data_IF_371231364852
#
_entry.id   IF_371231364852
#
_cell.length_a   1.000
_cell.length_b   1.000
_cell.length_c   1.000
_cell.angle_alpha   90.00
_cell.angle_beta   90.00
_cell.angle_gamma   90.00
#
_symmetry.space_group_name_H-M   'P 1'
#
loop_
_entity.id
_entity.type
_entity.pdbx_description
1 polymer ?
#
# COMPACT_ATOMS: atom_id res chain seq x y z
N UNK A 1 13.84 16.12 13.92
CA UNK A 1 13.28 16.07 12.70
C UNK A 1 12.95 17.02 11.87
N UNK A 2 13.76 17.56 10.68
CA UNK A 2 14.50 18.56 10.19
C UNK A 2 14.34 18.83 8.94
N UNK A 3 13.35 17.83 8.40
CA UNK A 3 13.58 17.67 7.01
C UNK A 3 12.53 18.37 5.94
N UNK A 4 11.27 18.47 6.77
CA UNK A 4 10.08 18.39 5.93
C UNK A 4 8.94 19.27 6.86
N UNK A 5 9.66 20.40 7.07
CA UNK A 5 8.85 21.81 8.22
C UNK A 5 7.07 21.87 6.98
N UNK A 6 6.61 22.38 8.12
CA UNK A 6 5.10 22.83 7.23
C UNK A 6 5.64 24.20 6.26
N UNK A 7 6.55 25.23 6.76
CA UNK A 7 7.44 26.07 5.89
C UNK A 7 7.78 25.74 4.47
N UNK A 8 8.45 24.72 4.44
CA UNK A 8 9.06 23.81 3.54
C UNK A 8 8.61 23.11 2.29
N UNK A 9 6.91 22.87 2.79
CA UNK A 9 6.11 21.93 2.01
C UNK A 9 5.43 22.78 1.11
N UNK A 10 5.16 24.06 2.32
CA UNK A 10 3.86 25.40 1.82
C UNK A 10 5.26 25.72 0.38
N UNK A 11 6.42 26.25 0.37
CA UNK A 11 7.26 26.89 -0.39
C UNK A 11 7.17 26.13 -1.77
N UNK A 12 7.61 24.74 -1.66
CA UNK A 12 7.86 23.98 -2.86
C UNK A 12 5.87 23.51 -3.15
N UNK A 13 5.03 24.41 -3.24
CA UNK A 13 3.99 23.87 -3.70
C UNK A 13 2.90 22.17 -3.12
N UNK A 14 4.23 22.03 -2.29
CA UNK A 14 3.83 20.61 -2.26
C UNK A 14 2.57 19.89 -1.99
N UNK A 15 1.44 20.98 -1.45
CA UNK A 15 0.55 21.17 -0.42
C UNK A 15 -1.06 22.12 -0.66
N UNK A 16 -2.39 21.86 -1.07
CA UNK A 16 -3.53 22.44 -1.02
C UNK A 16 -3.76 22.76 0.23
N UNK A 17 -4.08 24.18 0.36
CA UNK A 17 -4.51 24.55 1.91
C UNK A 17 -6.21 24.40 1.23
N UNK A 18 -7.17 23.59 2.45
CA UNK A 18 -8.71 23.95 2.45
C UNK A 18 -8.91 25.18 3.56
N UNK A 19 -9.29 26.23 2.92
CA UNK A 19 -10.54 27.02 3.70
C UNK A 19 -11.23 27.12 4.56
N UNK A 20 -10.46 26.70 6.28
CA UNK A 20 -11.93 27.18 6.89
C UNK A 20 -12.51 27.72 7.21
N UNK A 21 -14.24 28.12 6.08
CA UNK A 21 -14.91 29.06 6.63
C UNK A 21 -15.32 29.71 7.73
N UNK A 22 -15.38 28.93 8.97
CA UNK A 22 -15.50 29.40 10.36
C UNK A 22 -14.64 30.12 11.02
N UNK A 23 -13.24 29.76 10.45
CA UNK A 23 -12.43 30.25 11.17
C UNK A 23 -11.29 31.08 10.64
N UNK A 24 -11.93 31.87 8.82
CA UNK A 24 -11.32 32.37 8.09
C UNK A 24 -9.86 32.22 7.55
N UNK A 25 -9.26 30.90 7.77
CA UNK A 25 -7.96 30.86 8.24
C UNK A 25 -7.70 29.56 7.30
N UNK A 26 -6.29 29.20 6.31
CA UNK A 26 -5.93 27.82 6.11
C UNK A 26 -5.43 27.02 7.16
N UNK A 27 -6.34 25.93 7.04
CA UNK A 27 -6.16 25.17 7.97
C UNK A 27 -5.88 23.63 7.41
N UNK A 28 -4.71 23.10 7.97
CA UNK A 28 -4.29 21.67 7.64
C UNK A 28 -4.62 21.19 8.10
N UNK A 29 -5.55 20.03 7.56
CA UNK A 29 -6.42 18.81 7.77
C UNK A 29 -4.91 17.70 8.08
N UNK A 30 -5.12 17.56 9.26
CA UNK A 30 -3.61 17.01 10.28
C UNK A 30 -3.51 15.92 10.05
N UNK A 31 -4.76 14.86 9.49
CA UNK A 31 -4.51 13.08 9.14
C UNK A 31 -4.33 13.88 7.61
N UNK A 32 -4.93 14.09 6.98
CA UNK A 32 -4.20 14.07 5.55
C UNK A 32 -2.77 14.53 5.32
N UNK A 33 -2.28 15.94 6.33
CA UNK A 33 -0.79 16.17 6.14
C UNK A 33 0.01 14.56 6.32
N UNK A 34 -0.26 14.30 7.78
CA UNK A 34 0.31 13.14 7.97
C UNK A 34 1.02 12.20 6.80
N UNK A 35 -0.47 11.82 6.32
CA UNK A 35 -0.69 10.37 5.07
C UNK A 35 0.32 11.22 3.88
N UNK A 36 0.22 12.52 3.42
CA UNK A 36 0.83 12.88 2.36
C UNK A 36 2.56 13.02 2.47
N UNK A 37 2.55 13.17 3.51
CA UNK A 37 4.28 13.24 4.13
C UNK A 37 4.87 11.87 4.14
N UNK A 38 4.23 10.98 4.64
CA UNK A 38 4.57 9.90 4.55
C UNK A 38 5.13 9.19 3.51
N UNK A 39 3.69 9.48 2.68
CA UNK A 39 4.42 9.13 1.01
C UNK A 39 4.85 9.71 0.30
N UNK A 40 5.23 11.19 0.43
CA UNK A 40 6.40 11.86 0.11
C UNK A 40 7.80 11.34 0.69
N UNK A 41 7.45 10.86 1.61
CA UNK A 41 8.90 10.42 2.17
C UNK A 41 9.44 8.62 1.63
N UNK A 42 8.57 8.10 1.40
CA UNK A 42 7.99 6.66 0.74
C UNK A 42 8.52 6.99 -0.50
N UNK A 43 8.29 7.54 -1.29
CA UNK A 43 8.93 8.23 -2.66
C UNK A 43 9.96 8.10 -2.63
N UNK A 44 10.46 8.53 -1.96
CA UNK A 44 11.85 9.12 -1.35
C UNK A 44 12.77 7.79 -1.30
N UNK A 45 11.97 6.60 -0.32
CA UNK A 45 13.22 5.86 0.57
C UNK A 45 12.83 4.35 -0.38
N UNK A 46 11.95 4.23 -1.11
CA UNK A 46 11.97 3.32 -1.78
C UNK A 46 11.32 3.33 -3.27
N UNK A 47 11.55 4.37 -3.94
CA UNK A 47 11.28 4.48 -5.44
C UNK A 47 9.74 4.49 -5.18
N UNK A 48 8.57 4.32 -4.20
CA UNK A 48 7.17 4.32 -4.38
C UNK A 48 6.92 2.72 -4.60
N UNK A 49 7.84 2.09 -4.59
CA UNK A 49 7.40 0.69 -4.98
C UNK A 49 7.00 -0.29 -3.47
N UNK A 50 6.36 -1.09 -3.65
CA UNK A 50 5.83 -1.63 -2.64
C UNK A 50 6.90 -2.67 -2.07
N UNK A 51 6.91 -3.08 -0.81
CA UNK A 51 7.62 -3.72 -0.23
C UNK A 51 6.75 -5.23 0.26
N UNK A 52 7.60 -6.11 -0.48
CA UNK A 52 6.59 -8.28 -0.61
C UNK A 52 7.90 -8.89 0.03
N UNK A 53 7.42 -9.11 1.05
CA UNK A 53 7.89 -10.22 1.75
C UNK A 53 7.08 -12.00 1.53
N UNK A 54 8.18 -12.55 1.28
CA UNK A 54 8.00 -14.27 1.23
C UNK A 54 7.64 -14.91 2.95
N UNK A 55 6.33 -15.35 3.25
CA UNK A 55 6.10 -15.68 4.67
C UNK A 55 5.96 -16.79 5.17
N UNK A 56 5.59 -17.78 3.65
CA UNK A 56 5.57 -19.24 3.45
C UNK A 56 5.18 -19.38 2.08
N UNK A 57 6.29 -20.77 1.56
CA UNK A 57 6.45 -20.90 0.30
C UNK A 57 5.10 -22.96 0.53
N UNK A 58 4.77 -23.03 1.44
CA UNK A 58 4.24 -24.46 2.25
C UNK A 58 2.62 -24.07 2.72
N UNK A 59 2.35 -22.85 2.80
CA UNK A 59 0.74 -22.21 2.81
C UNK A 59 0.19 -23.57 2.93
N UNK A 60 -0.71 -23.79 3.62
CA UNK A 60 -2.15 -24.39 4.31
C UNK A 60 -1.28 -25.91 4.34
N UNK A 61 0.10 -26.10 4.08
CA UNK A 61 0.37 -27.39 3.67
C UNK A 61 0.00 -27.56 2.56
N UNK A 62 0.06 -27.34 1.44
CA UNK A 62 -0.41 -27.60 -0.01
C UNK A 62 1.00 -26.80 -1.22
N UNK A 63 1.68 -26.16 -0.70
CA UNK A 63 3.34 -26.19 -1.17
C UNK A 63 2.41 -24.34 -1.84
N UNK A 64 1.65 -23.96 -1.24
CA UNK A 64 1.40 -22.43 -1.98
C UNK A 64 2.20 -21.58 -1.25
N UNK A 65 2.20 -20.40 -2.02
CA UNK A 65 3.08 -19.31 -1.87
C UNK A 65 2.09 -17.98 -0.90
N UNK A 66 2.65 -17.98 0.30
CA UNK A 66 1.91 -17.11 1.34
C UNK A 66 2.96 -15.80 0.95
N UNK A 67 2.68 -14.31 0.37
CA UNK A 67 3.40 -13.18 0.96
C UNK A 67 2.91 -12.41 0.95
N UNK A 68 3.48 -11.27 2.33
CA UNK A 68 3.04 -10.43 2.70
C UNK A 68 3.57 -8.77 2.44
N UNK A 69 2.56 -8.23 2.15
CA UNK A 69 2.82 -6.21 2.05
C UNK A 69 2.90 -5.77 2.71
N UNK A 70 4.59 -5.14 2.96
CA UNK A 70 4.28 -4.88 4.32
C UNK A 70 3.42 -2.94 3.87
N UNK A 71 2.68 -2.62 4.34
CA UNK A 71 1.01 -1.92 4.43
C UNK A 71 2.16 -0.45 5.00
N UNK A 72 2.45 0.29 4.82
CA UNK A 72 2.86 1.31 4.97
C UNK A 72 1.63 2.25 4.47
N UNK A 73 0.71 2.30 5.00
CA UNK A 73 -0.40 3.67 4.23
C UNK A 73 -0.81 3.64 3.36
N UNK A 74 -0.28 3.16 2.13
CA UNK A 74 -0.22 3.20 1.01
C UNK A 74 -0.80 1.67 0.29
N UNK A 75 -1.53 1.51 -0.53
CA UNK A 75 -2.45 0.37 -0.97
C UNK A 75 -1.90 -0.44 -2.20
N UNK A 76 -1.91 -1.43 -2.35
CA UNK A 76 -1.06 -2.04 -4.00
C UNK A 76 -2.46 -1.66 -4.65
N UNK A 77 -1.73 -1.29 -6.17
CA UNK A 77 -2.71 -1.12 -7.39
C UNK A 77 -3.49 -2.60 -7.43
N UNK A 78 -4.40 -2.78 -7.98
CA UNK A 78 -5.10 -3.64 -7.70
C UNK A 78 -4.97 -4.62 -8.77
N UNK A 79 -5.39 -3.66 -9.79
CA UNK A 79 -4.52 -4.55 -11.69
C UNK A 79 -3.28 -5.33 -10.98
N UNK A 80 -2.26 -4.44 -10.96
CA UNK A 80 -0.57 -4.92 -11.00
C UNK A 80 -0.47 -5.61 -9.75
N UNK A 81 -1.53 -6.01 -8.62
CA UNK A 81 -1.56 -6.85 -7.75
C UNK A 81 -1.92 -7.94 -8.78
N UNK A 82 -3.06 -8.46 -9.25
CA UNK A 82 -3.34 -9.03 -10.06
C UNK A 82 -2.73 -9.65 -11.27
N UNK A 83 -2.02 -9.09 -11.91
CA UNK A 83 -0.86 -9.64 -13.24
C UNK A 83 0.27 -9.82 -12.18
N UNK A 84 0.68 -9.39 -11.28
CA UNK A 84 1.89 -9.58 -10.77
C UNK A 84 1.88 -11.30 -9.82
N UNK A 85 0.32 -11.41 -9.16
CA UNK A 85 0.09 -13.09 -8.84
C UNK A 85 0.05 -13.69 -10.03
N UNK A 86 -0.62 -13.34 -11.00
CA UNK A 86 -0.88 -14.21 -11.90
C UNK A 86 1.01 -14.94 -13.01
N UNK A 87 1.72 -13.67 -13.01
CA UNK A 87 3.11 -14.04 -13.58
C UNK A 87 3.79 -15.41 -12.18
N UNK A 88 3.44 -14.46 -10.73
CA UNK A 88 4.25 -15.30 -10.20
C UNK A 88 3.78 -16.77 -10.20
N UNK A 89 2.48 -17.28 -10.08
CA UNK A 89 1.91 -18.18 -10.64
C UNK A 89 2.64 -18.77 -11.62
N UNK A 90 2.96 -18.29 -12.63
CA UNK A 90 3.51 -19.34 -13.94
C UNK A 90 4.78 -19.12 -13.49
N UNK A 91 5.27 -18.60 -12.58
CA UNK A 91 6.91 -18.86 -12.19
C UNK A 91 6.47 -20.40 -10.86
N UNK A 92 6.13 -20.16 -10.14
CA UNK A 92 5.72 -21.17 -8.73
C UNK A 92 5.03 -22.39 -8.96
N UNK A 93 4.26 -22.51 -10.02
CA UNK A 93 2.82 -23.71 -10.17
C UNK A 93 2.21 -23.91 -9.35
N UNK A 94 1.98 -23.13 -8.56
CA UNK A 94 1.22 -23.85 -7.05
C UNK A 94 0.77 -22.42 -7.28
N UNK A 95 -1.06 -22.19 -6.69
CA UNK A 95 -1.71 -20.91 -6.34
C UNK A 95 -0.44 -20.19 -5.14
N UNK A 96 -0.65 -18.54 -5.20
CA UNK A 96 0.11 -17.77 -4.76
C UNK A 96 -1.01 -16.44 -4.44
N UNK A 97 -0.57 -16.53 -3.15
CA UNK A 97 -1.27 -15.70 -2.14
C UNK A 97 -0.40 -14.08 -1.77
N UNK A 98 -1.08 -13.15 -1.42
CA UNK A 98 -0.67 -11.83 -0.77
C UNK A 98 -1.58 -11.51 -0.03
N UNK A 99 -1.24 -11.09 1.60
CA UNK A 99 -2.09 -10.44 2.24
C UNK A 99 -1.34 -8.88 2.85
N UNK A 100 -2.44 -8.20 2.28
CA UNK A 100 -2.13 -6.76 1.77
C UNK A 100 -3.40 -6.01 2.81
N UNK A 101 -3.73 -4.30 2.63
CA UNK A 101 -4.84 -3.91 3.37
C UNK A 101 -5.49 -3.41 1.99
N UNK A 102 -6.60 -3.31 2.38
CA UNK A 102 -7.64 -2.31 1.51
C UNK A 102 -8.64 -1.60 2.37
N UNK A 103 -9.16 -0.44 1.88
CA UNK A 103 -9.74 0.53 3.20
C UNK A 103 -9.08 0.26 4.53
N UNK A 104 -7.94 -0.06 4.78
CA UNK A 104 -7.60 -0.14 6.41
C UNK A 104 -7.81 -1.63 6.86
N UNK A 105 -8.92 -2.54 5.86
CA UNK A 105 -9.11 -4.05 6.29
C UNK A 105 -8.05 -4.68 6.19
N UNK A 106 -7.37 -5.77 6.81
CA UNK A 106 -6.82 -7.06 5.97
C UNK A 106 -7.43 -7.51 5.29
N UNK A 107 -6.85 -8.02 4.19
CA UNK A 107 -7.37 -8.58 2.79
C UNK A 107 -6.18 -9.89 2.43
N UNK A 108 -6.64 -10.95 2.27
CA UNK A 108 -5.61 -11.32 1.45
C UNK A 108 -6.10 -12.05 -0.08
N UNK A 109 -5.25 -11.50 -1.01
CA UNK A 109 -5.91 -11.70 -2.66
C UNK A 109 -4.40 -12.83 -3.05
N UNK A 110 -5.34 -13.79 -4.24
CA UNK A 110 -5.13 -14.81 -4.36
C UNK A 110 -5.34 -15.40 -5.70
N UNK A 111 -4.47 -15.95 -6.35
CA UNK A 111 -4.35 -16.91 -7.53
C UNK A 111 -3.91 -18.02 -7.51
N UNK A 112 -4.89 -18.79 -8.12
CA UNK A 112 -4.96 -20.60 -8.46
C UNK A 112 -4.62 -20.94 -9.66
N UNK A 113 -4.11 -20.07 -11.01
CA UNK A 113 -3.96 -20.19 -12.03
C UNK A 113 -5.26 -20.51 -13.03
N UNK A 114 -6.69 -19.61 -12.46
CA UNK A 114 -7.41 -19.83 -13.52
C UNK A 114 -8.17 -18.58 -13.27
N UNK A 115 -8.38 -18.25 -11.83
CA UNK A 115 -9.22 -16.99 -11.28
C UNK A 115 -8.77 -16.59 -9.98
N UNK A 116 -8.57 -14.92 -9.97
CA UNK A 116 -8.33 -14.48 -8.74
C UNK A 116 -9.24 -14.09 -8.20
N UNK A 117 -9.27 -14.53 -6.31
CA UNK A 117 -10.01 -14.54 -5.62
C UNK A 117 -9.59 -13.59 -4.00
N UNK A 118 -10.34 -13.14 -3.49
CA UNK A 118 -10.13 -12.01 -2.79
C UNK A 118 -10.99 -12.19 -1.37
N UNK A 119 -10.50 -12.62 -0.65
CA UNK A 119 -10.81 -12.91 1.17
C UNK A 119 -10.01 -11.97 1.80
N UNK A 120 -11.29 -11.19 2.78
CA UNK A 120 -11.07 -10.83 4.07
C UNK A 120 -10.72 -11.53 5.72
N UNK A 121 -9.70 -10.60 6.29
CA UNK A 121 -9.12 -11.32 7.30
C UNK A 121 -9.96 -11.03 8.27
N UNK A 122 -10.51 -11.72 8.95
CA UNK A 122 -11.54 -11.22 10.12
C UNK A 122 -10.97 -10.90 11.51
#
# INVERSE_FOLDING_TARGET
>A
DTFLSEEFCREQKLFSFAYNKSNKRYEIESREFQMIKARLLQSLTNLGQPIIKVIEANYENRGELLLLHQYENVELDKQFATDTLSNLHTLWKRPVHIQTRLDDKAVILGYDGQEFRQQWVS
#
